data_IF_651832461431
#
_entry.id   IF_651832461431
#
_cell.length_a   1.000
_cell.length_b   1.000
_cell.length_c   1.000
_cell.angle_alpha   90.00
_cell.angle_beta   90.00
_cell.angle_gamma   90.00
#
_symmetry.space_group_name_H-M   'P 1'
#
loop_
_entity.id
_entity.type
_entity.pdbx_description
1 polymer ?
#
# COMPACT_ATOMS: atom_id res chain seq x y z
N UNK A 1 2.09 -0.64 13.67
CA UNK A 1 0.75 0.05 13.14
C UNK A 1 0.18 -0.34 12.44
N UNK A 2 -1.40 -0.53 12.24
CA UNK A 2 -1.93 -1.04 10.76
C UNK A 2 -3.23 -0.39 10.97
N UNK A 3 -3.54 0.60 10.47
CA UNK A 3 -5.48 0.87 9.87
C UNK A 3 -6.02 1.03 8.81
N UNK A 4 -7.08 0.07 8.59
CA UNK A 4 -7.59 0.20 7.43
C UNK A 4 -9.19 0.53 7.68
N UNK A 5 -9.55 1.66 6.83
CA UNK A 5 -11.04 1.84 6.77
C UNK A 5 -11.59 1.86 5.11
N UNK A 6 -12.46 0.23 4.80
CA UNK A 6 -12.65 0.44 3.44
C UNK A 6 -11.14 -0.39 2.48
N UNK A 7 -10.93 0.21 1.27
CA UNK A 7 -9.87 0.14 0.42
C UNK A 7 -8.62 1.06 1.15
N UNK A 8 -8.66 2.00 2.19
CA UNK A 8 -7.59 2.40 2.34
C UNK A 8 -7.04 2.27 3.43
N UNK A 9 -5.58 2.04 3.72
CA UNK A 9 -4.85 1.40 4.54
C UNK A 9 -3.55 2.53 5.12
N UNK A 10 -3.37 3.00 5.92
CA UNK A 10 -2.22 3.13 6.41
C UNK A 10 -1.20 1.56 6.92
N UNK A 11 -0.16 1.66 6.82
CA UNK A 11 0.59 0.33 7.49
C UNK A 11 1.90 1.09 7.58
N UNK A 12 3.24 0.42 8.48
CA UNK A 12 4.14 0.15 8.57
C UNK A 12 4.76 -0.71 7.68
N UNK A 13 5.58 -0.53 6.90
CA UNK A 13 6.84 -1.85 6.08
C UNK A 13 7.96 -1.12 5.46
N UNK A 14 8.99 -1.48 5.33
CA UNK A 14 10.13 -1.13 5.17
C UNK A 14 10.79 0.07 5.75
N UNK A 15 10.77 0.12 6.81
CA UNK A 15 11.37 1.54 7.44
C UNK A 15 10.30 2.79 7.47
N UNK A 16 8.81 2.72 6.69
CA UNK A 16 8.51 3.80 6.41
C UNK A 16 6.58 3.47 6.82
N UNK A 17 5.64 4.58 7.50
CA UNK A 17 5.15 4.67 7.41
C UNK A 17 4.43 4.91 5.71
N UNK A 18 3.12 3.92 4.96
CA UNK A 18 2.36 4.62 4.26
C UNK A 18 0.99 4.09 3.72
N UNK A 19 0.23 5.29 3.40
CA UNK A 19 -1.21 5.07 3.03
C UNK A 19 -1.29 4.32 1.40
N UNK A 20 -1.90 3.05 1.32
CA UNK A 20 -2.26 2.67 -0.09
C UNK A 20 -3.59 2.01 0.07
N UNK A 21 -4.26 2.15 -1.40
CA UNK A 21 -5.33 2.07 -2.09
C UNK A 21 -5.30 -0.22 -2.18
N UNK A 22 -6.22 -0.84 -1.73
CA UNK A 22 -6.62 -1.89 -2.14
C UNK A 22 -7.53 -1.94 -2.85
N UNK A 23 -7.39 -2.95 -4.15
CA UNK A 23 -8.39 -3.23 -4.60
C UNK A 23 -8.03 -4.56 -5.39
N UNK A 24 -9.10 -4.88 -5.84
CA UNK A 24 -9.07 -6.43 -6.88
C UNK A 24 -8.41 -6.90 -7.58
N UNK A 25 -7.38 -7.47 -7.36
CA UNK A 25 -6.42 -8.56 -8.23
C UNK A 25 -6.48 -9.27 -9.26
N UNK A 26 -6.51 -8.76 -10.37
CA UNK A 26 -6.87 -9.14 -11.59
C UNK A 26 -6.01 -10.52 -12.01
N UNK A 27 -4.67 -10.73 -11.30
CA UNK A 27 -4.41 -12.08 -11.62
C UNK A 27 -4.62 -13.22 -10.76
N UNK A 28 -5.52 -12.92 -9.78
CA UNK A 28 -5.99 -14.20 -8.75
C UNK A 28 -6.69 -15.10 -9.35
N UNK A 29 -5.82 -16.06 -9.21
CA UNK A 29 -6.22 -17.85 -9.36
C UNK A 29 -5.67 -17.98 -10.55
N UNK A 30 -5.36 -17.14 -11.66
CA UNK A 30 -5.17 -17.15 -12.87
C UNK A 30 -3.71 -17.92 -13.23
N UNK A 31 -3.00 -18.76 -12.43
CA UNK A 31 -1.72 -19.04 -12.68
C UNK A 31 -1.53 -20.19 -13.80
N UNK A 32 -2.46 -20.76 -13.96
CA UNK A 32 -2.40 -21.76 -15.03
C UNK A 32 -2.89 -21.34 -16.10
N UNK A 33 -3.48 -20.09 -16.48
CA UNK A 33 -3.97 -19.64 -17.73
C UNK A 33 -2.56 -19.23 -18.50
N UNK A 34 -1.85 -18.37 -17.54
CA UNK A 34 -0.59 -17.70 -17.78
C UNK A 34 0.43 -18.64 -18.26
N UNK A 35 0.39 -20.19 -17.39
CA UNK A 35 1.44 -21.14 -18.03
C UNK A 35 1.08 -21.58 -19.04
N UNK A 36 -0.16 -21.82 -19.60
CA UNK A 36 -0.59 -22.18 -20.91
C UNK A 36 -0.75 -21.14 -21.96
N UNK A 37 -0.64 -20.03 -21.58
CA UNK A 37 -0.51 -19.29 -22.88
C UNK A 37 1.50 -18.79 -22.45
N UNK A 38 2.62 -19.75 -22.35
CA UNK A 38 3.79 -19.99 -22.55
C UNK A 38 4.62 -19.04 -21.81
N UNK A 39 4.01 -18.35 -20.63
CA UNK A 39 4.91 -17.49 -19.14
C UNK A 39 5.68 -19.10 -18.72
N UNK A 40 6.66 -18.58 -18.60
CA UNK A 40 7.67 -18.93 -17.58
C UNK A 40 7.78 -18.84 -15.51
N UNK A 41 7.64 -20.04 -15.53
CA UNK A 41 7.93 -19.32 -13.89
C UNK A 41 9.93 -19.67 -13.17
N UNK A 42 10.40 -17.98 -13.62
CA UNK A 42 11.60 -18.22 -12.83
C UNK A 42 12.48 -17.52 -11.75
N UNK A 43 13.12 -18.06 -10.72
CA UNK A 43 13.34 -17.00 -9.79
C UNK A 43 11.94 -16.58 -8.73
N UNK A 44 11.45 -16.91 -9.00
CA UNK A 44 10.05 -16.43 -8.27
C UNK A 44 8.93 -15.54 -9.16
N UNK A 45 9.22 -15.54 -10.37
CA UNK A 45 8.62 -13.73 -11.29
C UNK A 45 7.55 -15.61 -12.42
N UNK A 46 6.95 -14.72 -12.98
CA UNK A 46 6.37 -15.41 -14.32
C UNK A 46 7.18 -13.80 -14.96
N UNK A 47 7.74 -14.93 -15.89
CA UNK A 47 8.81 -13.83 -17.06
C UNK A 47 7.66 -14.02 -18.58
N UNK A 48 8.05 -13.53 -19.23
CA UNK A 48 7.23 -12.96 -20.67
C UNK A 48 8.11 -11.88 -21.52
N UNK A 49 8.46 -11.95 -22.59
CA UNK A 49 9.49 -10.98 -23.17
C UNK A 49 9.97 -10.08 -22.10
N UNK A 50 9.81 -8.85 -22.15
CA UNK A 50 10.11 -7.70 -21.01
C UNK A 50 9.13 -7.42 -19.72
N UNK A 51 8.44 -8.18 -19.18
CA UNK A 51 7.34 -8.66 -18.48
C UNK A 51 8.07 -9.38 -17.42
N UNK A 52 7.25 -9.16 -15.64
CA UNK A 52 7.68 -10.05 -15.19
C UNK A 52 6.57 -9.86 -14.58
N UNK A 53 5.62 -10.74 -13.41
CA UNK A 53 5.11 -11.03 -12.93
C UNK A 53 5.82 -11.95 -11.02
N UNK A 54 5.28 -11.37 -9.84
CA UNK A 54 5.62 -11.94 -8.93
C UNK A 54 4.67 -13.17 -9.04
N UNK A 55 5.07 -14.03 -8.15
CA UNK A 55 4.33 -15.66 -8.10
C UNK A 55 3.56 -15.26 -7.05
N UNK A 56 3.33 -14.48 -5.97
CA UNK A 56 2.95 -14.19 -4.75
C UNK A 56 1.54 -13.48 -5.56
N UNK A 57 1.43 -12.84 -6.65
CA UNK A 57 0.57 -12.42 -7.14
C UNK A 57 -0.85 -13.10 -8.08
N UNK A 58 -0.33 -14.55 -7.79
CA UNK A 58 -1.76 -15.24 -8.23
C UNK A 58 -2.22 -15.79 -7.27
N UNK A 59 -1.53 -15.80 -6.01
CA UNK A 59 -2.52 -16.53 -4.74
C UNK A 59 -3.06 -15.23 -3.99
N UNK A 60 -2.58 -14.38 -4.38
CA UNK A 60 -3.82 -12.61 -3.19
C UNK A 60 -4.61 -12.53 -4.08
N UNK A 61 -6.05 -12.44 -3.28
CA UNK A 61 -7.03 -11.68 -4.09
C UNK A 61 -7.39 -10.28 -4.12
N UNK A 62 -6.44 -9.48 -3.58
CA UNK A 62 -6.03 -8.09 -3.51
C UNK A 62 -4.61 -7.82 -3.70
N UNK A 63 -4.80 -6.84 -4.40
CA UNK A 63 -3.43 -5.96 -4.35
C UNK A 63 -3.59 -4.43 -3.78
N UNK A 64 -2.24 -3.50 -3.47
CA UNK A 64 -2.64 -2.45 -2.97
C UNK A 64 -1.59 -1.60 -3.76
N UNK A 65 -0.99 -0.07 -3.61
CA UNK A 65 -0.22 0.65 -4.66
C UNK A 65 -0.18 2.07 -3.60
N UNK A 66 0.70 2.20 -3.55
CA UNK A 66 0.44 3.42 -2.37
C UNK A 66 0.41 4.84 -2.72
N UNK A 67 -0.62 5.45 -2.23
CA UNK A 67 -0.97 6.57 -2.36
C UNK A 67 0.30 7.97 -1.52
N UNK A 68 0.31 7.38 -0.20
CA UNK A 68 1.07 8.39 0.39
C UNK A 68 2.15 8.16 1.18
N UNK A 69 3.27 8.29 1.75
CA UNK A 69 4.02 8.08 2.51
C UNK A 69 3.75 9.03 3.76
N UNK A 70 3.51 8.96 4.71
CA UNK A 70 4.04 9.52 6.30
C UNK A 70 5.39 9.33 7.06
N UNK A 71 6.18 10.69 7.28
CA UNK A 71 7.62 10.91 8.10
C UNK A 71 6.93 11.51 9.41
N UNK A 72 7.09 10.76 10.31
CA UNK A 72 6.93 11.62 11.54
C UNK A 72 8.45 12.90 12.17
N UNK A 73 7.89 14.20 12.04
CA UNK A 73 9.03 14.68 12.20
C UNK A 73 8.60 14.97 14.27
N UNK A 74 9.74 15.22 14.52
CA UNK A 74 9.93 14.93 16.49
C UNK A 74 10.02 16.73 16.95
N UNK A 75 10.13 17.76 15.64
CA UNK A 75 10.68 19.04 16.29
C UNK A 75 9.01 19.76 16.18
N UNK A 76 8.20 19.24 15.23
CA UNK A 76 6.57 19.27 15.10
C UNK A 76 5.92 18.85 15.50
N UNK A 77 6.17 17.42 16.26
CA UNK A 77 5.41 16.57 16.18
C UNK A 77 3.82 16.31 15.84
N UNK A 78 4.58 16.22 14.54
CA UNK A 78 3.11 16.14 13.66
C UNK A 78 4.21 14.71 12.05
N UNK A 79 2.95 14.43 11.63
CA UNK A 79 3.14 13.35 10.35
C UNK A 79 3.26 14.48 8.99
N UNK A 80 4.93 14.50 8.40
CA UNK A 80 5.02 15.21 7.04
C UNK A 80 4.14 13.97 6.17
N UNK A 81 3.35 14.71 5.18
CA UNK A 81 2.90 13.30 3.62
C UNK A 81 3.28 13.96 2.42
N UNK A 82 4.03 12.72 2.26
CA UNK A 82 4.46 12.84 0.88
C UNK A 82 3.62 12.17 0.03
N UNK A 83 3.09 12.79 -0.93
CA UNK A 83 1.83 12.09 -2.02
C UNK A 83 2.05 11.88 -3.20
N UNK A 84 2.34 10.59 -4.07
CA UNK A 84 2.74 9.78 -5.02
C UNK A 84 2.26 10.48 -5.72
N UNK A 85 2.61 11.05 -7.02
CA UNK A 85 2.11 11.96 -7.92
C UNK A 85 0.81 12.26 -7.72
N UNK A 86 -0.51 12.17 -8.69
CA UNK A 86 -1.76 12.19 -8.38
C UNK A 86 -2.56 11.43 -8.20
N UNK A 87 -1.67 10.49 -7.59
CA UNK A 87 -2.79 9.25 -6.84
C UNK A 87 -4.26 9.46 -5.91
N UNK A 88 -3.55 10.74 -4.80
CA UNK A 88 -4.11 10.81 -3.85
C UNK A 88 -5.84 11.91 -4.79
N UNK A 89 -5.18 12.30 -5.89
CA UNK A 89 -6.20 13.35 -6.84
C UNK A 89 -7.14 12.51 -7.20
N UNK A 90 -6.41 11.20 -7.61
CA UNK A 90 -7.46 10.60 -8.41
C UNK A 90 -8.42 9.31 -7.64
N UNK A 91 -8.75 9.75 -6.20
CA UNK A 91 -9.35 8.89 -5.69
C UNK A 91 -10.60 9.47 -6.10
N UNK A 92 -11.71 8.67 -5.94
CA UNK A 92 -13.39 9.02 -5.97
C UNK A 92 -13.39 9.15 -4.25
N UNK A 93 -14.73 10.27 -4.53
CA UNK A 93 -14.71 11.02 -3.07
C UNK A 93 -14.93 10.20 -1.73
N UNK A 94 -15.69 8.83 -1.75
CA UNK A 94 -15.47 7.73 -0.87
C UNK A 94 -14.24 7.35 -0.20
N UNK A 95 -13.35 6.88 -1.63
CA UNK A 95 -11.72 6.58 -1.19
C UNK A 95 -11.07 8.06 -0.65
N UNK A 96 -11.34 8.90 -1.02
CA UNK A 96 -10.59 10.15 -0.30
C UNK A 96 -10.90 10.82 1.13
N UNK A 97 -12.09 10.40 1.26
CA UNK A 97 -12.89 10.65 2.71
C UNK A 97 -12.76 9.48 3.54
N UNK A 98 -12.50 8.01 2.96
CA UNK A 98 -11.43 7.18 3.74
C UNK A 98 -10.03 8.13 3.82
N UNK A 99 -9.54 8.27 3.03
CA UNK A 99 -8.05 8.44 3.24
C UNK A 99 -7.55 9.41 4.26
N UNK A 100 -8.27 10.71 4.40
CA UNK A 100 -8.50 11.33 5.37
C UNK A 100 -8.97 10.91 6.84
N UNK A 101 -9.92 10.16 7.06
CA UNK A 101 -10.29 9.40 8.26
C UNK A 101 -9.20 8.57 8.71
N UNK A 102 -8.58 7.82 7.80
CA UNK A 102 -6.99 6.69 7.76
C UNK A 102 -5.88 7.83 8.63
N UNK A 103 -5.82 8.81 7.74
CA UNK A 103 -4.68 9.63 7.48
C UNK A 103 -4.63 10.13 9.32
N UNK A 104 -5.96 10.66 9.61
CA UNK A 104 -5.88 11.25 11.25
C UNK A 104 -5.53 9.97 11.88
N UNK A 105 -6.31 9.02 11.78
CA UNK A 105 -5.91 7.65 12.74
C UNK A 105 -4.47 7.74 13.02
N UNK A 106 -3.61 7.45 11.73
CA UNK A 106 -2.46 7.04 11.88
C UNK A 106 -1.62 7.87 12.30
N UNK A 107 -1.62 9.36 12.00
CA UNK A 107 -1.01 10.74 12.50
C UNK A 107 -1.06 10.17 14.45
N UNK A 108 -1.95 10.21 14.75
CA UNK A 108 -2.44 10.30 16.31
C UNK A 108 -1.78 9.09 16.75
N UNK A 109 -1.76 8.22 15.92
CA UNK A 109 -1.28 6.99 16.30
C UNK A 109 0.37 6.69 16.34
N UNK A 110 0.99 7.31 15.33
CA UNK A 110 2.14 7.62 15.45
C UNK A 110 3.18 8.32 16.25
N UNK A 111 2.03 9.12 16.53
CA UNK A 111 2.44 10.77 17.28
C UNK A 111 2.43 9.84 18.87
N UNK A 112 1.50 9.17 19.34
CA UNK A 112 2.01 8.64 20.66
C UNK A 112 2.94 7.88 20.75
N UNK A 113 3.62 6.34 19.13
CA UNK A 113 4.80 6.06 19.72
C UNK A 113 5.86 6.26 19.57
N UNK A 114 5.90 7.65 19.25
CA UNK A 114 7.05 8.12 19.25
C UNK A 114 7.40 8.53 20.43
N UNK A 115 6.11 9.53 21.31
CA UNK A 115 6.24 9.93 22.27
C UNK A 115 6.51 9.24 23.61
N UNK A 116 6.53 7.57 23.18
CA UNK A 116 6.58 7.42 24.74
C UNK A 116 8.29 6.79 24.44
N UNK A 117 8.96 6.85 22.97
CA UNK A 117 10.19 6.73 22.92
C UNK A 117 11.10 7.42 23.81
N UNK A 118 10.89 8.85 24.00
CA UNK A 118 11.35 9.85 24.77
C UNK A 118 11.36 9.96 26.28
N UNK A 119 10.93 8.87 26.78
CA UNK A 119 10.45 8.61 28.45
C UNK A 119 11.09 7.38 29.22
#
# INVERSE_FOLDING_TARGET
MKVRINNIECRFSQGRYKIVKWQPNHYYNKQEEYLADGWELDGGFFRRDNVSIQATMFNSPETCYTIAWLKYDADENCCDMETVGPRLLDLNINDRNDFFDVYQIAEDRIRKENKTIDE
#
